data_IF_652865763172
#
_entry.id   IF_652865763172
#
_cell.length_a   1.000
_cell.length_b   1.000
_cell.length_c   1.000
_cell.angle_alpha   90.00
_cell.angle_beta   90.00
_cell.angle_gamma   90.00
#
_symmetry.space_group_name_H-M   'P 1'
#
loop_
_entity.id
_entity.type
_entity.pdbx_description
1 polymer ?
#
# COMPACT_ATOMS: atom_id res chain seq x y z
N UNK A 1 6.73 23.64 17.35
CA UNK A 1 5.28 23.99 16.68
C UNK A 1 4.41 23.39 15.73
N UNK A 2 4.66 22.02 15.87
CA UNK A 2 3.95 20.56 14.87
C UNK A 2 2.58 20.76 16.01
N UNK A 3 2.50 20.39 17.27
CA UNK A 3 1.34 20.43 18.01
C UNK A 3 0.43 21.83 17.98
N UNK A 4 0.50 22.65 17.35
CA UNK A 4 0.03 23.52 17.21
C UNK A 4 -1.54 23.40 16.51
N UNK A 5 -1.10 22.88 14.88
CA UNK A 5 -1.63 22.85 14.16
C UNK A 5 -2.41 21.76 13.86
N UNK A 6 -2.10 20.58 14.64
CA UNK A 6 -3.46 19.93 14.54
C UNK A 6 -4.11 19.63 15.76
N UNK A 7 -4.26 20.45 16.50
CA UNK A 7 -4.62 20.68 18.21
C UNK A 7 -6.12 19.84 18.06
N UNK A 8 -6.81 20.62 17.25
CA UNK A 8 -8.31 20.48 16.63
C UNK A 8 -8.90 18.47 16.68
N UNK A 9 -7.85 17.76 15.85
CA UNK A 9 -7.95 16.85 15.42
C UNK A 9 -7.42 15.46 16.18
N UNK A 10 -6.73 16.04 17.13
CA UNK A 10 -6.01 15.19 18.15
C UNK A 10 -6.38 14.83 19.43
N UNK A 11 -7.76 14.68 19.44
CA UNK A 11 -8.86 14.65 20.41
C UNK A 11 -8.91 13.30 20.70
N UNK A 12 -9.32 12.18 22.10
CA UNK A 12 -9.13 11.25 22.58
C UNK A 12 -10.21 10.46 21.71
N UNK A 13 -10.46 9.33 21.18
CA UNK A 13 -11.83 8.57 20.22
C UNK A 13 -12.04 9.07 18.94
N UNK A 14 -11.12 10.29 18.15
CA UNK A 14 -10.86 10.19 16.57
C UNK A 14 -10.12 9.40 16.08
N UNK A 15 -10.13 8.58 14.95
CA UNK A 15 -9.32 8.22 14.38
C UNK A 15 -8.46 8.56 13.42
N UNK A 16 -7.41 8.58 13.48
CA UNK A 16 -6.48 9.49 12.44
C UNK A 16 -4.93 8.69 12.03
N UNK A 17 -4.60 9.11 10.71
CA UNK A 17 -3.52 8.56 10.38
C UNK A 17 -2.16 9.43 10.77
N UNK A 18 -1.16 9.35 11.56
CA UNK A 18 0.25 9.68 11.71
C UNK A 18 1.18 9.64 10.75
N UNK A 19 1.89 10.43 10.24
CA UNK A 19 3.62 10.56 9.98
C UNK A 19 4.44 10.66 11.06
N UNK A 20 5.22 9.72 11.77
CA UNK A 20 5.90 10.01 12.81
C UNK A 20 7.65 10.19 12.32
N UNK A 21 8.28 10.66 12.61
CA UNK A 21 9.47 10.57 13.13
C UNK A 21 10.18 10.38 14.76
N UNK A 22 10.61 9.28 14.55
CA UNK A 22 11.06 8.30 15.50
C UNK A 22 12.91 8.49 15.96
N UNK A 23 13.42 9.18 17.14
CA UNK A 23 14.72 8.97 17.19
C UNK A 23 15.00 7.70 18.51
N UNK A 24 16.51 7.33 18.40
CA UNK A 24 16.72 6.96 19.75
C UNK A 24 17.44 8.02 20.76
N UNK A 25 17.26 7.95 22.05
CA UNK A 25 18.21 8.82 22.93
C UNK A 25 18.32 7.80 24.04
N UNK A 26 19.34 7.47 23.80
CA UNK A 26 19.87 5.89 24.93
C UNK A 26 19.00 5.02 25.04
N UNK A 27 18.02 4.58 25.70
CA UNK A 27 17.00 3.02 25.55
C UNK A 27 15.73 3.75 25.28
N UNK A 28 15.61 5.43 25.17
CA UNK A 28 14.08 5.64 25.13
C UNK A 28 13.58 5.82 23.47
N UNK A 29 12.82 5.90 23.44
CA UNK A 29 12.09 6.02 21.91
C UNK A 29 11.77 7.56 21.66
N UNK A 30 12.10 8.65 21.40
CA UNK A 30 11.58 10.17 21.41
C UNK A 30 10.45 10.26 19.82
N UNK A 31 9.36 10.06 19.44
CA UNK A 31 8.32 10.19 18.72
C UNK A 31 8.10 11.75 18.44
N UNK A 32 8.38 11.99 17.23
CA UNK A 32 7.72 13.66 16.77
C UNK A 32 6.37 13.39 15.52
N UNK A 33 5.41 14.04 15.96
CA UNK A 33 4.46 14.14 14.92
C UNK A 33 5.15 14.92 13.65
N UNK A 34 5.21 14.62 12.62
CA UNK A 34 5.00 15.56 11.34
C UNK A 34 3.75 15.68 10.63
N UNK A 35 2.90 14.70 10.23
CA UNK A 35 1.56 14.97 10.18
C UNK A 35 0.42 14.13 10.75
N UNK A 36 -0.82 15.07 10.49
CA UNK A 36 -1.90 14.50 11.35
C UNK A 36 -3.09 14.49 10.73
N UNK A 37 -3.55 14.01 9.99
CA UNK A 37 -5.37 13.65 9.48
C UNK A 37 -6.20 12.59 10.05
N UNK A 38 -7.21 13.35 9.62
CA UNK A 38 -8.28 12.22 10.11
C UNK A 38 -8.27 10.76 9.38
N UNK A 39 -9.11 9.48 9.87
CA UNK A 39 -8.49 8.64 8.96
C UNK A 39 -9.67 8.59 7.73
N UNK A 40 -11.06 8.81 7.63
CA UNK A 40 -11.60 8.97 6.35
C UNK A 40 -11.29 9.86 5.81
N UNK A 41 -10.75 11.21 5.50
CA UNK A 41 -9.94 11.22 4.80
C UNK A 41 -8.56 11.08 3.80
N UNK A 42 -7.80 10.53 4.81
CA UNK A 42 -6.61 9.47 4.48
C UNK A 42 -7.45 8.03 3.76
N UNK A 43 -8.64 7.81 3.73
CA UNK A 43 -9.30 6.28 3.21
C UNK A 43 -9.83 6.81 2.18
N UNK A 44 -10.12 7.93 1.94
CA UNK A 44 -11.26 8.95 0.65
C UNK A 44 -9.79 8.79 -0.18
N UNK A 45 -9.06 9.42 -0.03
CA UNK A 45 -7.64 9.57 -0.41
C UNK A 45 -6.76 7.86 -1.20
N UNK A 46 -6.80 6.75 -0.35
CA UNK A 46 -6.59 5.75 -0.66
C UNK A 46 -7.61 5.25 -2.81
N UNK A 47 -6.13 5.38 -3.55
CA UNK A 47 -6.46 4.99 -4.86
C UNK A 47 -6.90 3.91 -4.82
N UNK A 48 -8.04 3.49 -5.54
CA UNK A 48 -8.39 1.91 -6.06
C UNK A 48 -7.38 1.77 -6.58
N UNK A 49 -6.78 0.11 -5.99
CA UNK A 49 -6.05 -0.72 -6.40
C UNK A 49 -5.51 -2.00 -6.41
N UNK A 50 -4.89 -3.13 -7.25
CA UNK A 50 -4.66 -3.83 -6.93
C UNK A 50 -3.48 -4.18 -6.62
N UNK A 51 -3.43 -4.95 -5.71
CA UNK A 51 -2.20 -5.65 -5.09
C UNK A 51 -2.23 -6.81 -5.87
N UNK A 52 -0.78 -7.13 -5.89
CA UNK A 52 -1.10 -8.63 -6.85
C UNK A 52 0.12 -9.38 -5.74
N UNK A 53 0.17 -10.46 -4.67
CA UNK A 53 1.09 -10.78 -4.17
C UNK A 53 1.46 -11.85 -4.83
N UNK A 54 2.63 -12.26 -4.70
CA UNK A 54 3.98 -13.46 -6.05
C UNK A 54 4.56 -14.37 -4.90
N UNK A 55 4.82 -15.47 -4.90
CA UNK A 55 5.28 -16.63 -4.77
C UNK A 55 6.91 -16.83 -5.05
N UNK A 56 6.68 -16.18 -6.52
CA UNK A 56 7.70 -16.56 -7.48
C UNK A 56 7.99 -15.27 -8.78
N UNK A 57 9.09 -14.76 -8.78
CA UNK A 57 9.37 -13.91 -9.59
C UNK A 57 9.27 -14.15 -11.07
N UNK A 58 9.19 -15.18 -11.41
CA UNK A 58 8.82 -16.21 -12.84
C UNK A 58 7.01 -15.85 -13.54
N UNK A 59 6.27 -14.82 -11.93
CA UNK A 59 4.79 -14.91 -12.47
C UNK A 59 5.14 -12.80 -12.76
N UNK A 60 5.87 -12.30 -12.26
CA UNK A 60 5.98 -10.91 -12.91
C UNK A 60 5.75 -10.41 -14.62
N UNK A 61 6.55 -11.32 -15.17
CA UNK A 61 6.45 -11.18 -16.77
C UNK A 61 5.13 -11.21 -17.56
N UNK A 62 4.13 -12.66 -16.90
CA UNK A 62 2.48 -12.62 -17.13
C UNK A 62 1.63 -11.77 -16.41
N UNK A 63 1.97 -11.62 -15.71
CA UNK A 63 1.03 -10.55 -15.10
C UNK A 63 1.42 -9.36 -15.52
N UNK A 64 2.40 -8.33 -16.14
CA UNK A 64 2.84 -7.49 -16.70
C UNK A 64 1.86 -7.31 -17.81
N UNK A 65 2.20 -8.71 -18.80
CA UNK A 65 1.74 -8.48 -19.78
C UNK A 65 -0.37 -8.68 -20.31
N UNK A 66 -0.81 -8.96 -18.92
CA UNK A 66 -2.07 -9.25 -18.37
C UNK A 66 -2.59 -7.60 -18.26
N UNK A 67 -1.82 -7.13 -17.60
CA UNK A 67 -1.43 -5.14 -17.32
C UNK A 67 -1.71 -4.53 -18.39
N UNK A 68 -2.65 -4.60 -19.44
CA UNK A 68 -2.28 -4.25 -21.17
C UNK A 68 -3.17 -2.96 -20.93
N UNK A 69 -4.29 -2.53 -20.23
CA UNK A 69 -5.23 -1.46 -20.22
C UNK A 69 -4.54 -0.47 -19.37
N UNK A 70 -4.85 1.12 -20.18
CA UNK A 70 -5.04 1.93 -18.92
C UNK A 70 -5.57 2.25 -18.40
N UNK A 71 -5.94 2.98 -17.57
CA UNK A 71 -7.26 3.34 -16.86
C UNK A 71 -6.73 4.19 -15.38
N UNK A 72 -7.37 3.88 -14.15
CA UNK A 72 -6.90 5.06 -13.06
C UNK A 72 -6.09 4.91 -11.90
N UNK A 73 -6.32 2.99 -11.78
CA UNK A 73 -6.06 2.39 -10.37
C UNK A 73 -4.56 2.60 -10.56
N UNK A 74 -4.19 2.33 -9.31
CA UNK A 74 -2.34 1.93 -8.87
C UNK A 74 -2.25 0.47 -8.74
N UNK A 75 -1.18 -0.35 -9.26
CA UNK A 75 -1.03 -1.75 -9.16
C UNK A 75 0.63 -2.24 -8.24
N UNK A 76 0.21 -2.71 -7.53
CA UNK A 76 1.47 -3.28 -6.57
C UNK A 76 2.08 -4.83 -7.23
N UNK A 77 3.23 -5.02 -7.06
CA UNK A 77 3.29 -6.14 -6.65
C UNK A 77 4.69 -6.66 -5.30
N UNK A 78 4.00 -7.45 -5.05
CA UNK A 78 4.33 -7.90 -3.41
C UNK A 78 4.87 -9.38 -3.29
N UNK A 79 6.02 -9.37 -3.34
CA UNK A 79 6.77 -10.50 -3.54
C UNK A 79 7.61 -10.59 -2.01
N UNK A 80 7.26 -12.31 -1.57
CA UNK A 80 7.66 -12.60 -0.25
C UNK A 80 8.59 -13.64 -0.63
N UNK A 81 9.99 -12.86 -0.12
CA UNK A 81 11.55 -13.31 -0.05
C UNK A 81 12.40 -13.92 1.31
N UNK A 82 12.99 -14.50 0.75
CA UNK A 82 13.22 -15.76 2.03
C UNK A 82 12.57 -16.48 2.77
N UNK A 83 11.07 -17.59 2.35
CA UNK A 83 10.24 -17.81 2.30
C UNK A 83 9.00 -17.42 3.26
N UNK A 84 8.85 -15.99 3.18
CA UNK A 84 8.05 -15.53 3.60
C UNK A 84 8.64 -14.43 5.30
N UNK A 85 9.56 -14.01 5.08
CA UNK A 85 10.28 -13.96 6.45
C UNK A 85 10.43 -12.16 6.16
N UNK A 86 10.55 -11.72 4.75
CA UNK A 86 10.70 -10.29 4.12
C UNK A 86 9.47 -10.30 2.90
N UNK A 87 8.94 -9.07 3.03
CA UNK A 87 7.92 -8.88 1.78
C UNK A 87 8.86 -7.83 1.13
N UNK A 88 8.52 -7.89 -0.01
CA UNK A 88 9.25 -6.52 -0.59
C UNK A 88 7.94 -5.87 -1.77
N UNK A 89 7.52 -4.72 -1.30
CA UNK A 89 6.02 -3.92 -2.51
C UNK A 89 6.86 -3.13 -3.46
N UNK A 90 6.34 -3.18 -4.32
CA UNK A 90 6.39 -2.50 -5.49
C UNK A 90 5.91 -2.00 -6.17
N UNK A 91 5.43 -0.79 -5.98
CA UNK A 91 4.46 0.13 -6.93
C UNK A 91 5.23 0.30 -8.55
N UNK A 92 3.96 -0.51 -8.97
CA UNK A 92 4.50 -0.18 -11.32
C UNK A 92 3.81 1.45 -11.38
N UNK A 93 5.00 1.48 -12.00
CA UNK A 93 4.72 3.32 -12.76
C UNK A 93 3.55 2.68 -13.53
N UNK A 94 2.71 4.24 -13.56
CA UNK A 94 1.74 4.51 -14.51
C UNK A 94 0.47 4.26 -13.59
N UNK A 95 -0.63 3.88 -14.72
CA UNK A 95 -1.92 3.68 -14.21
C UNK A 95 -2.69 2.70 -14.78
N UNK A 96 -3.25 1.38 -14.42
CA UNK A 96 -4.14 0.86 -15.06
C UNK A 96 -5.32 0.73 -14.63
N UNK A 97 -6.34 -0.31 -15.79
CA UNK A 97 -7.39 -0.67 -15.16
C UNK A 97 -7.72 -1.52 -14.54
N UNK A 98 -8.95 -1.55 -13.45
CA UNK A 98 -9.16 -2.24 -12.22
C UNK A 98 -10.69 -2.81 -12.82
N UNK A 99 -10.52 -4.25 -13.21
CA UNK A 99 -11.96 -4.55 -12.98
C UNK A 99 -12.03 -5.83 -12.16
N UNK A 100 -13.05 -6.25 -11.85
CA UNK A 100 -13.13 -8.15 -11.08
C UNK A 100 -12.79 -9.09 -11.93
N UNK A 101 -12.81 -8.66 -13.64
CA UNK A 101 -12.34 -9.62 -14.39
C UNK A 101 -11.14 -9.93 -14.57
N UNK A 102 -10.43 -8.58 -14.85
CA UNK A 102 -9.06 -8.56 -14.38
C UNK A 102 -8.29 -9.50 -13.53
N UNK A 103 -8.86 -9.47 -12.76
CA UNK A 103 -8.43 -9.44 -11.00
C UNK A 103 -8.47 -11.31 -11.07
N UNK A 104 -9.67 -11.60 -11.53
CA UNK A 104 -9.60 -13.27 -12.03
C UNK A 104 -9.28 -13.33 -12.97
N UNK A 105 -8.46 -12.91 -14.12
CA UNK A 105 -7.68 -13.45 -15.14
C UNK A 105 -5.94 -13.32 -14.07
N UNK A 106 -5.81 -12.45 -13.29
CA UNK A 106 -4.44 -12.53 -12.62
C UNK A 106 -4.25 -13.53 -11.65
N UNK A 107 -5.62 -14.08 -10.92
CA UNK A 107 -5.18 -15.05 -10.06
C UNK A 107 -4.83 -16.30 -11.04
N UNK A 108 -4.71 -16.66 -12.04
CA UNK A 108 -5.05 -17.36 -12.81
C UNK A 108 -2.83 -17.61 -13.24
N UNK A 109 -2.25 -16.73 -13.16
CA UNK A 109 -1.14 -16.43 -13.10
C UNK A 109 -0.40 -17.55 -12.41
N UNK A 110 0.79 -18.64 -12.59
CA UNK A 110 1.30 -19.15 -12.29
C UNK A 110 2.42 -18.31 -11.07
N UNK A 111 2.36 -18.74 -10.13
CA UNK A 111 3.16 -17.83 -8.93
C UNK A 111 2.55 -16.54 -8.21
N UNK A 112 1.25 -16.33 -8.99
CA UNK A 112 0.31 -15.22 -8.15
C UNK A 112 -0.68 -16.07 -6.68
N UNK A 113 -0.36 -15.89 -5.81
CA UNK A 113 -0.93 -16.21 -4.50
C UNK A 113 -2.23 -15.62 -4.43
N UNK A 114 -2.72 -14.15 -4.50
CA UNK A 114 -3.77 -13.50 -3.88
C UNK A 114 -3.63 -12.49 -5.16
N UNK A 115 -4.37 -11.88 -5.38
CA UNK A 115 -5.02 -10.98 -5.74
C UNK A 115 -5.95 -9.58 -5.03
N UNK A 116 -5.45 -8.58 -4.73
CA UNK A 116 -6.66 -8.14 -4.00
C UNK A 116 -7.14 -6.92 -4.54
N UNK A 117 -8.62 -6.36 -4.56
CA UNK A 117 -8.97 -5.17 -5.51
C UNK A 117 -9.75 -3.87 -4.53
N UNK A 118 -9.05 -2.93 -4.61
CA UNK A 118 -9.63 -2.36 -3.75
C UNK A 118 -10.21 -0.73 -4.42
#
# INVERSE_FOLDING_TARGET
>A
EGLGQYRDILEPGRPLVLQLQANLEGEDVRARILTAEPLDHAVARHQKGIRIHLSDPRGVAPVQQRLSMRGESEVSLILKLDGGGREVEIRLPGKFQASPQLAGLLRTVPGVVQVEVS
#
